data_IF_871154948771
#
_entry.id   IF_871154948771
#
_cell.length_a   1.000
_cell.length_b   1.000
_cell.length_c   1.000
_cell.angle_alpha   90.00
_cell.angle_beta   90.00
_cell.angle_gamma   90.00
#
_symmetry.space_group_name_H-M   'P 1'
#
loop_
_entity.id
_entity.type
_entity.pdbx_description
1 polymer ?
#
# COMPACT_ATOMS: atom_id res chain seq x y z
N UNK A 1 0.15 -0.04 -30.31
CA UNK A 1 -1.42 -0.98 -29.62
C UNK A 1 -1.39 -0.86 -28.49
N UNK A 2 -0.38 -0.10 -27.50
CA UNK A 2 -1.22 0.09 -25.53
C UNK A 2 -1.57 2.04 -25.85
N UNK A 3 -0.98 3.03 -26.81
CA UNK A 3 -2.09 4.09 -26.82
C UNK A 3 -3.60 3.86 -27.41
N UNK A 4 -3.72 3.42 -28.36
CA UNK A 4 -4.80 2.79 -29.08
C UNK A 4 -6.13 2.45 -28.11
N UNK A 5 -4.94 1.16 -27.32
CA UNK A 5 -6.14 0.54 -26.19
C UNK A 5 -6.61 1.12 -25.26
N UNK A 6 -5.67 2.11 -24.80
CA UNK A 6 -5.92 3.78 -23.91
C UNK A 6 -7.08 4.50 -24.37
N UNK A 7 -7.10 4.77 -25.96
CA UNK A 7 -7.91 5.76 -26.41
C UNK A 7 -9.42 4.91 -26.41
N UNK A 8 -9.84 3.32 -26.40
CA UNK A 8 -10.47 2.83 -26.65
C UNK A 8 -10.90 2.71 -24.80
N UNK A 9 -10.60 2.40 -24.21
CA UNK A 9 -10.62 2.50 -22.90
C UNK A 9 -11.47 3.71 -22.00
N UNK A 10 -10.72 4.85 -22.79
CA UNK A 10 -11.02 6.08 -22.37
C UNK A 10 -12.24 6.51 -23.18
N UNK A 11 -12.53 6.12 -24.24
CA UNK A 11 -13.91 6.61 -24.61
C UNK A 11 -15.23 5.55 -24.33
N UNK A 12 -14.78 4.37 -23.96
CA UNK A 12 -15.80 3.57 -23.26
C UNK A 12 -16.23 3.80 -21.69
N UNK A 13 -15.10 3.82 -20.89
CA UNK A 13 -15.11 4.08 -19.54
C UNK A 13 -14.40 5.37 -18.78
N UNK A 14 -14.23 6.47 -19.92
CA UNK A 14 -14.16 7.54 -19.20
C UNK A 14 -12.24 7.78 -19.41
N UNK A 15 -12.51 9.30 -19.15
CA UNK A 15 -10.58 9.57 -18.17
C UNK A 15 -10.60 9.50 -17.12
N UNK A 16 -9.11 9.10 -17.20
CA UNK A 16 -9.11 8.93 -15.51
C UNK A 16 -8.46 10.20 -14.62
N UNK A 17 -8.78 11.05 -13.76
CA UNK A 17 -8.83 12.23 -13.14
C UNK A 17 -6.88 12.15 -13.74
N UNK A 18 -6.93 13.06 -14.15
CA UNK A 18 -5.28 13.24 -14.73
C UNK A 18 -4.43 14.01 -13.29
N UNK A 19 -4.73 14.07 -12.01
CA UNK A 19 -4.34 14.56 -10.49
C UNK A 19 -4.82 13.48 -10.02
N UNK A 20 -5.04 12.23 -10.31
CA UNK A 20 -5.37 10.78 -9.04
C UNK A 20 -3.90 10.46 -8.75
N UNK A 21 -2.91 10.61 -9.23
CA UNK A 21 -1.70 9.84 -8.63
C UNK A 21 -1.29 11.33 -7.31
N UNK A 22 -1.56 12.74 -7.72
CA UNK A 22 -0.75 13.78 -6.91
C UNK A 22 -2.08 14.03 -5.91
N UNK A 23 -3.65 13.38 -6.09
CA UNK A 23 -4.83 13.18 -4.97
C UNK A 23 -4.53 12.36 -4.12
N UNK A 24 -4.14 11.42 -4.33
CA UNK A 24 -3.78 10.13 -3.53
C UNK A 24 -2.60 10.24 -2.70
N UNK A 25 -1.51 10.74 -3.49
CA UNK A 25 -0.36 10.61 -2.53
C UNK A 25 -0.72 11.95 -1.24
N UNK A 26 -1.03 13.23 -1.80
CA UNK A 26 -1.92 14.09 -1.00
C UNK A 26 -2.73 13.70 0.74
N UNK A 27 -3.36 12.84 -0.05
CA UNK A 27 -3.66 12.04 0.66
C UNK A 27 -3.46 11.31 1.80
N UNK A 28 -3.04 10.53 1.94
CA UNK A 28 -1.81 9.59 2.54
C UNK A 28 -0.58 10.85 3.10
N UNK A 29 0.02 11.66 2.35
CA UNK A 29 0.69 12.54 3.18
C UNK A 29 -0.14 13.23 3.97
N UNK A 30 -1.12 14.01 4.07
CA UNK A 30 -1.66 14.52 5.27
C UNK A 30 -2.06 13.37 6.13
N UNK A 31 -2.26 12.39 6.39
CA UNK A 31 -2.89 11.08 7.07
C UNK A 31 -1.50 10.88 7.81
N UNK A 32 -0.39 10.86 7.34
CA UNK A 32 0.67 10.88 7.88
C UNK A 32 1.48 11.95 8.44
N UNK A 33 1.00 13.16 8.17
CA UNK A 33 2.23 14.33 9.05
C UNK A 33 1.01 15.03 9.62
N UNK A 34 -0.49 14.20 10.28
CA UNK A 34 -1.30 14.42 11.29
C UNK A 34 -0.24 14.64 12.52
N UNK A 35 -1.07 16.40 13.36
CA UNK A 35 0.37 16.56 14.86
C UNK A 35 1.39 16.42 14.67
N UNK A 36 2.62 16.54 13.39
CA UNK A 36 3.79 16.60 12.92
C UNK A 36 3.60 17.86 12.16
N UNK A 37 4.82 18.78 12.97
CA UNK A 37 5.23 20.17 12.89
C UNK A 37 6.60 20.07 11.79
N UNK A 38 7.38 19.33 11.67
CA UNK A 38 8.37 18.94 10.37
C UNK A 38 8.13 17.23 9.86
N UNK A 39 8.77 17.02 9.01
CA UNK A 39 8.88 15.61 8.37
C UNK A 39 10.18 15.52 7.61
N UNK A 40 10.73 14.35 7.35
CA UNK A 40 11.64 14.22 6.31
C UNK A 40 10.88 13.30 5.18
N UNK A 41 10.96 13.36 4.23
CA UNK A 41 10.56 12.82 3.06
C UNK A 41 11.37 12.12 2.01
N UNK A 42 11.40 11.02 1.84
CA UNK A 42 12.17 10.63 0.52
C UNK A 42 11.62 10.40 -0.74
N UNK A 43 11.79 10.46 -1.61
CA UNK A 43 11.41 10.05 -2.97
C UNK A 43 12.00 9.92 -4.21
N UNK A 44 11.40 9.30 -5.26
CA UNK A 44 11.74 9.50 -6.69
C UNK A 44 11.81 10.83 -6.65
N UNK A 45 11.61 10.85 -8.83
CA UNK A 45 11.69 12.02 -9.29
C UNK A 45 10.33 12.06 -9.68
N UNK A 46 9.77 11.68 -9.20
CA UNK A 46 8.28 11.72 -9.63
C UNK A 46 7.00 13.23 -9.89
N UNK A 47 6.91 13.71 -10.80
CA UNK A 47 6.85 15.32 -10.28
C UNK A 47 5.52 15.56 -9.64
N UNK A 48 4.67 14.73 -9.41
CA UNK A 48 3.38 14.28 -8.37
C UNK A 48 3.23 14.50 -7.23
N UNK A 49 4.89 14.29 -6.67
CA UNK A 49 5.05 14.14 -5.26
C UNK A 49 5.45 15.41 -4.96
N UNK A 50 6.53 16.25 -5.46
CA UNK A 50 6.44 17.72 -5.70
C UNK A 50 5.44 18.49 -4.84
N UNK A 51 4.35 18.09 -6.24
CA UNK A 51 3.02 19.23 -5.62
C UNK A 51 2.18 18.53 -5.08
N UNK A 52 2.31 17.26 -4.44
CA UNK A 52 1.68 17.20 -3.35
C UNK A 52 2.03 17.58 -1.69
N UNK A 53 3.30 17.31 -1.95
CA UNK A 53 4.32 17.75 -0.88
C UNK A 53 4.39 19.72 -0.67
N UNK A 54 4.16 20.33 -1.65
CA UNK A 54 3.80 21.90 -1.22
C UNK A 54 2.50 22.03 -0.77
N UNK A 55 1.48 21.13 -0.78
CA UNK A 55 0.57 21.26 0.32
C UNK A 55 0.25 21.13 1.16
N UNK A 56 1.16 20.59 2.25
CA UNK A 56 1.48 19.80 3.38
C UNK A 56 1.07 20.95 4.37
N UNK A 57 0.79 21.07 5.72
CA UNK A 57 0.50 22.04 6.45
C UNK A 57 1.82 22.34 7.58
N UNK A 58 2.77 20.70 7.35
CA UNK A 58 3.98 20.89 8.08
C UNK A 58 5.07 21.27 7.18
N UNK A 59 6.34 21.36 8.15
CA UNK A 59 7.37 21.46 7.55
C UNK A 59 8.35 20.46 7.11
N UNK A 60 8.53 20.00 5.66
CA UNK A 60 8.98 18.67 4.39
C UNK A 60 10.15 19.52 4.43
N UNK A 61 11.79 18.52 4.42
CA UNK A 61 12.72 18.72 4.24
C UNK A 61 12.54 17.01 2.88
N UNK A 62 12.52 17.92 1.71
CA UNK A 62 12.35 16.58 0.52
C UNK A 62 13.95 16.20 -0.07
N UNK A 63 14.06 15.12 0.11
CA UNK A 63 15.25 14.78 -0.67
C UNK A 63 14.59 13.52 -1.73
N UNK A 64 15.14 14.27 -3.16
CA UNK A 64 15.09 13.54 -4.49
C UNK A 64 16.19 12.92 -4.56
N UNK A 65 15.94 11.45 -5.35
CA UNK A 65 16.93 10.23 -5.65
C UNK A 65 16.36 10.50 -6.75
N UNK A 66 17.76 10.30 -7.37
CA UNK A 66 17.83 9.97 -8.61
C UNK A 66 17.07 8.27 -8.95
N UNK A 67 16.32 7.91 -9.81
CA UNK A 67 15.03 6.92 -10.83
C UNK A 67 16.53 5.96 -11.30
N UNK A 68 17.32 6.83 -11.72
CA UNK A 68 18.48 5.77 -12.46
C UNK A 68 19.89 5.34 -11.44
N UNK A 69 19.19 5.87 -10.16
CA UNK A 69 20.96 5.10 -9.35
C UNK A 69 20.48 3.83 -8.76
N UNK A 70 21.95 3.55 -8.58
CA UNK A 70 22.09 1.96 -8.67
C UNK A 70 20.39 1.48 -7.18
N UNK A 71 20.24 0.40 -7.26
CA UNK A 71 19.31 -0.04 -6.23
C UNK A 71 19.90 -1.14 -5.06
N UNK A 72 20.73 -0.47 -4.50
CA UNK A 72 21.57 -1.58 -3.24
C UNK A 72 21.27 -0.56 -1.97
N UNK A 73 21.77 -1.33 -1.41
CA UNK A 73 21.57 -0.92 0.58
C UNK A 73 21.80 0.71 0.99
N UNK A 74 22.69 1.12 -0.01
CA UNK A 74 23.35 2.33 0.05
C UNK A 74 22.32 3.23 -0.72
N UNK A 75 21.62 2.99 -1.45
CA UNK A 75 20.43 3.65 -2.12
C UNK A 75 19.60 4.46 -1.13
N UNK A 76 19.89 5.99 -0.86
CA UNK A 76 18.45 6.78 -0.23
C UNK A 76 16.68 5.74 -0.28
N UNK A 77 16.56 5.55 -0.81
CA UNK A 77 15.25 5.05 -1.27
C UNK A 77 15.23 3.40 -0.90
N UNK A 78 16.23 2.82 -0.57
CA UNK A 78 16.24 0.86 -0.02
C UNK A 78 15.38 0.70 0.46
N UNK A 79 14.77 1.27 1.84
CA UNK A 79 13.57 0.83 2.33
C UNK A 79 12.56 0.37 1.53
N UNK A 80 12.24 1.21 0.61
CA UNK A 80 11.11 1.35 -0.23
C UNK A 80 11.34 0.41 -1.40
N UNK A 81 12.60 0.28 -1.81
CA UNK A 81 12.77 -0.64 -2.48
C UNK A 81 12.95 -2.14 -2.41
N UNK A 82 13.47 -2.28 -0.95
CA UNK A 82 13.11 -3.77 -0.79
C UNK A 82 11.88 -4.24 -0.20
N UNK A 83 10.74 -3.00 0.26
CA UNK A 83 9.39 -3.10 0.51
C UNK A 83 8.43 -3.90 -0.97
N UNK A 84 8.83 -3.09 -1.95
CA UNK A 84 8.69 -3.66 -3.08
C UNK A 84 8.90 -4.73 -3.85
N UNK A 85 10.43 -5.20 -3.17
CA UNK A 85 11.14 -6.22 -4.14
C UNK A 85 9.84 -7.47 -2.86
N UNK A 86 9.91 -7.50 -1.98
CA UNK A 86 8.92 -8.27 -0.98
C UNK A 86 7.70 -8.24 -1.79
N UNK A 87 7.66 -7.27 -1.83
CA UNK A 87 6.04 -7.57 -2.18
C UNK A 87 5.75 -8.26 -3.18
N UNK A 88 6.64 -8.05 -4.75
CA UNK A 88 6.61 -8.48 -5.91
C UNK A 88 7.37 -9.88 -5.34
N UNK A 89 8.04 -10.92 -4.71
CA UNK A 89 8.23 -11.78 -4.38
C UNK A 89 7.54 -12.89 -3.83
N UNK A 90 6.55 -12.08 -2.80
CA UNK A 90 5.95 -13.14 -1.62
C UNK A 90 4.02 -12.73 -2.40
N UNK A 91 4.23 -11.93 -2.93
CA UNK A 91 2.81 -11.91 -3.26
C UNK A 91 2.50 -11.93 -5.01
N UNK A 92 2.09 -12.74 -5.63
CA UNK A 92 1.87 -13.75 -6.92
C UNK A 92 1.42 -12.15 -7.88
N UNK A 93 -0.06 -11.60 -6.83
CA UNK A 93 -0.81 -11.41 -7.34
C UNK A 93 -0.47 -9.63 -7.66
N UNK A 94 1.01 -9.39 -7.35
CA UNK A 94 1.18 -8.18 -7.31
C UNK A 94 2.91 -7.99 -8.64
N UNK A 95 3.20 -10.05 -8.87
CA UNK A 95 4.16 -9.90 -9.94
C UNK A 95 3.56 -10.23 -11.42
N UNK A 96 2.19 -11.15 -11.24
CA UNK A 96 1.64 -11.87 -12.60
C UNK A 96 -0.05 -11.36 -12.67
N UNK A 97 0.17 -10.42 -13.83
CA UNK A 97 -1.10 -9.63 -14.38
C UNK A 97 -2.14 -10.89 -14.95
N UNK A 98 -1.40 -11.86 -15.38
CA UNK A 98 -2.02 -12.88 -16.62
C UNK A 98 -2.53 -13.95 -15.62
N UNK A 99 -1.67 -14.47 -14.28
CA UNK A 99 -2.05 -16.05 -13.89
C UNK A 99 -3.22 -15.28 -12.25
N UNK A 100 -2.20 -14.36 -11.99
CA UNK A 100 -2.64 -14.00 -10.06
C UNK A 100 -3.11 -12.77 -9.93
N UNK A 101 -3.92 -12.06 -10.87
CA UNK A 101 -3.63 -10.58 -11.07
C UNK A 101 -6.04 -10.16 -10.08
N UNK A 102 -5.13 -9.25 -9.47
CA UNK A 102 -6.46 -8.53 -8.40
C UNK A 102 -7.04 -8.08 -9.45
N UNK A 103 -8.43 -8.90 -9.62
CA UNK A 103 -9.99 -8.05 -10.12
C UNK A 103 -10.16 -6.79 -9.99
N UNK A 104 -10.33 -7.02 -8.28
CA UNK A 104 -10.31 -5.64 -8.03
C UNK A 104 -9.04 -4.47 -7.23
N UNK A 105 -9.33 -3.30 -7.41
CA UNK A 105 -8.51 -2.63 -7.01
C UNK A 105 -8.43 -2.57 -5.23
N UNK A 106 -9.66 -2.68 -4.53
CA UNK A 106 -9.26 -2.62 -3.30
C UNK A 106 -9.06 -4.15 -2.79
N UNK A 107 -9.01 -5.03 -3.43
CA UNK A 107 -8.24 -6.13 -3.21
C UNK A 107 -6.81 -6.53 -3.18
N UNK A 108 -6.47 -5.53 -4.19
CA UNK A 108 -4.54 -5.44 -3.90
C UNK A 108 -4.26 -4.92 -3.06
N UNK A 109 -5.12 -3.88 -2.31
CA UNK A 109 -4.76 -3.06 -0.79
C UNK A 109 -4.91 -4.13 -0.05
N UNK A 110 -6.10 -5.27 0.17
CA UNK A 110 -5.99 -5.98 1.13
C UNK A 110 -5.26 -6.98 0.89
N UNK A 111 -4.75 -7.48 -0.28
CA UNK A 111 -3.31 -8.58 -0.17
C UNK A 111 -2.25 -7.81 0.08
N UNK A 112 -1.70 -6.44 0.28
CA UNK A 112 -0.92 -5.53 0.81
C UNK A 112 -1.10 -6.00 2.10
N UNK A 113 -2.19 -6.17 2.91
CA UNK A 113 -2.29 -5.94 4.65
C UNK A 113 -1.92 -7.12 4.91
N UNK A 114 -2.39 -8.37 4.20
CA UNK A 114 -1.92 -9.53 4.30
C UNK A 114 -0.31 -9.62 4.80
N UNK A 115 0.16 -9.00 3.61
CA UNK A 115 1.75 -8.94 3.60
C UNK A 115 2.28 -8.10 4.39
N UNK A 116 1.63 -7.04 4.79
CA UNK A 116 2.23 -6.29 6.45
C UNK A 116 2.30 -7.04 7.52
N UNK A 117 1.33 -7.63 7.96
CA UNK A 117 1.12 -8.60 9.07
C UNK A 117 2.35 -10.10 9.07
N UNK A 118 2.38 -10.87 7.17
CA UNK A 118 3.14 -11.99 7.44
C UNK A 118 4.66 -11.78 7.47
N UNK A 119 5.22 -9.99 6.82
CA UNK A 119 5.87 -9.81 7.08
C UNK A 119 7.04 -9.09 8.25
N UNK A 120 5.94 -8.71 8.91
CA UNK A 120 6.33 -7.81 10.41
C UNK A 120 6.01 -8.98 11.41
N UNK A 121 5.19 -9.68 11.73
CA UNK A 121 4.86 -10.85 12.33
C UNK A 121 5.42 -12.73 12.56
N UNK A 122 4.82 -12.86 11.14
CA UNK A 122 5.20 -14.20 11.60
C UNK A 122 6.32 -14.71 10.44
N UNK A 123 7.13 -13.66 9.74
CA UNK A 123 8.37 -14.09 8.87
C UNK A 123 9.67 -13.51 9.56
N UNK A 124 10.91 -14.21 9.95
CA UNK A 124 12.02 -13.87 10.03
C UNK A 124 12.17 -12.97 9.17
N UNK A 125 13.31 -11.86 9.79
CA UNK A 125 13.91 -11.20 8.92
C UNK A 125 15.42 -11.43 8.35
N UNK A 126 15.87 -12.29 8.81
CA UNK A 126 16.69 -13.09 7.60
C UNK A 126 16.43 -14.35 7.66
N UNK A 127 16.74 -15.05 6.57
CA UNK A 127 16.38 -16.28 6.49
C UNK A 127 17.68 -17.62 6.91
N UNK A 128 18.61 -17.13 6.82
CA UNK A 128 19.89 -17.53 7.93
C UNK A 128 20.01 -17.52 9.42
N UNK A 129 19.19 -16.14 9.89
CA UNK A 129 19.46 -15.05 11.15
C UNK A 129 19.01 -16.00 11.90
N UNK A 130 18.38 -15.16 13.41
CA UNK A 130 17.79 -15.65 14.40
C UNK A 130 16.20 -15.51 14.33
N UNK A 131 15.59 -16.37 15.24
CA UNK A 131 14.14 -16.57 14.44
C UNK A 131 13.43 -14.81 15.39
N UNK A 132 13.76 -14.17 14.74
CA UNK A 132 13.62 -12.48 14.81
C UNK A 132 12.79 -11.97 13.80
N UNK A 133 11.48 -11.48 13.87
CA UNK A 133 10.69 -10.44 12.69
C UNK A 133 11.18 -8.77 13.13
N UNK A 134 10.63 -8.45 12.03
CA UNK A 134 10.88 -6.80 12.07
C UNK A 134 9.85 -6.27 13.17
N UNK A 135 8.98 -6.65 13.50
CA UNK A 135 7.88 -6.63 14.34
C UNK A 135 8.52 -6.69 15.88
N UNK A 136 9.54 -8.08 15.99
CA UNK A 136 10.03 -7.98 17.61
C UNK A 136 11.36 -7.08 17.32
N UNK A 137 12.04 -6.72 16.09
CA UNK A 137 12.82 -5.20 16.77
C UNK A 137 12.04 -4.25 17.00
N UNK A 138 10.82 -4.27 16.35
CA UNK A 138 10.34 -2.30 16.42
C UNK A 138 9.70 -2.68 17.63
N UNK A 139 9.69 -3.64 18.71
CA UNK A 139 9.08 -3.48 19.76
C UNK A 139 7.35 -3.85 19.80
N UNK A 140 6.87 -4.38 18.78
CA UNK A 140 5.47 -4.66 18.58
C UNK A 140 4.93 -6.29 18.84
N UNK A 141 6.02 -7.00 19.25
CA UNK A 141 5.40 -8.18 19.64
C UNK A 141 7.06 -9.07 19.91
N UNK A 142 6.63 -9.93 21.33
CA UNK A 142 8.05 -10.28 21.50
C UNK A 142 8.84 -11.56 20.92
N UNK A 143 7.69 -12.17 20.08
CA UNK A 143 7.58 -13.34 19.61
C UNK A 143 7.60 -13.42 17.77
N UNK A 144 7.78 -14.42 17.18
CA UNK A 144 6.93 -14.87 16.04
C UNK A 144 5.22 -15.05 16.27
N UNK A 145 4.75 -14.65 15.37
CA UNK A 145 3.48 -14.70 15.13
C UNK A 145 3.11 -16.47 14.32
N UNK A 146 2.48 -16.82 14.81
CA UNK A 146 1.73 -18.38 13.97
C UNK A 146 0.38 -18.10 13.29
N UNK A 147 -0.19 -18.73 12.55
CA UNK A 147 -1.28 -18.58 11.26
C UNK A 147 -2.43 -18.63 12.62
N UNK A 148 -2.24 -19.78 13.42
CA UNK A 148 -2.73 -19.82 15.03
C UNK A 148 -3.66 -18.50 15.12
N UNK A 149 -2.38 -17.86 15.96
CA UNK A 149 -2.66 -16.42 16.55
C UNK A 149 -2.53 -15.16 15.42
N UNK A 150 -2.68 -15.34 14.27
CA UNK A 150 -3.38 -13.86 13.29
C UNK A 150 -4.75 -14.44 13.22
N UNK A 151 -5.65 -15.68 13.46
CA UNK A 151 -6.65 -15.74 13.01
C UNK A 151 -7.40 -16.63 14.52
N UNK A 152 -6.34 -16.03 15.70
CA UNK A 152 -7.13 -16.92 16.58
C UNK A 152 -8.08 -15.82 17.62
N UNK A 153 -8.40 -14.52 16.71
CA UNK A 153 -8.89 -13.75 17.60
C UNK A 153 -10.01 -13.01 16.19
N UNK A 154 -10.97 -12.75 16.30
CA UNK A 154 -12.40 -12.08 15.21
C UNK A 154 -12.10 -10.90 15.91
N UNK A 155 -11.41 -9.77 15.24
CA UNK A 155 -11.77 -8.34 15.11
C UNK A 155 -12.99 -7.93 14.02
N UNK A 156 -13.96 -7.35 15.45
CA UNK A 156 -15.23 -6.66 14.53
C UNK A 156 -14.53 -5.23 13.96
N UNK A 157 -15.36 -5.04 12.56
CA UNK A 157 -15.27 -3.52 12.31
C UNK A 157 -15.83 -2.93 13.19
N UNK A 158 -17.03 -2.94 13.59
CA UNK A 158 -17.65 -2.11 14.69
C UNK A 158 -16.74 -1.63 15.69
N UNK A 159 -15.84 -1.87 16.13
CA UNK A 159 -14.83 -2.23 17.36
C UNK A 159 -13.89 -1.44 17.09
N UNK A 160 -13.31 -1.42 16.04
CA UNK A 160 -11.98 -0.75 15.17
C UNK A 160 -12.24 0.47 14.29
N UNK A 161 -12.32 1.76 14.77
CA UNK A 161 -12.22 2.69 14.23
C UNK A 161 -11.02 2.58 13.14
N UNK A 162 -11.22 2.88 11.56
CA UNK A 162 -10.93 2.52 10.66
C UNK A 162 -10.47 4.18 10.14
N UNK A 163 -9.07 4.74 9.57
CA UNK A 163 -8.95 6.00 8.44
C UNK A 163 -10.31 5.74 7.39
N UNK A 164 -10.71 6.80 7.22
CA UNK A 164 -11.75 7.03 5.76
C UNK A 164 -11.25 6.23 4.55
N UNK A 165 -10.21 5.96 3.87
CA UNK A 165 -9.61 5.40 3.11
C UNK A 165 -9.93 3.65 3.63
N UNK A 166 -9.30 3.55 4.68
CA UNK A 166 -9.23 1.91 4.87
C UNK A 166 -10.16 1.70 4.67
N UNK A 167 -11.14 2.07 5.41
CA UNK A 167 -13.02 2.04 5.64
C UNK A 167 -13.89 2.26 4.30
N UNK A 168 -13.63 2.49 3.20
CA UNK A 168 -13.96 2.04 1.82
C UNK A 168 -13.35 1.04 1.21
N UNK A 169 -12.33 0.72 1.41
CA UNK A 169 -11.71 -0.57 1.29
C UNK A 169 -12.43 -1.69 1.12
N UNK A 170 -12.28 -1.74 2.84
CA UNK A 170 -13.00 -2.86 4.16
C UNK A 170 -14.68 -2.70 3.06
N UNK A 171 -15.18 -1.81 3.20
CA UNK A 171 -17.09 -1.79 2.81
C UNK A 171 -17.02 -2.10 1.46
N UNK A 172 -16.23 -2.12 0.64
CA UNK A 172 -16.06 -2.51 -0.69
C UNK A 172 -16.34 -1.69 -1.71
N UNK A 173 -16.66 0.30 -1.41
CA UNK A 173 -17.59 0.97 -2.25
C UNK A 173 -16.08 1.71 -3.18
N UNK A 174 -15.44 1.22 -3.07
CA UNK A 174 -14.55 1.31 -4.15
C UNK A 174 -15.06 0.44 -5.28
N UNK A 175 -15.42 1.36 -6.27
CA UNK A 175 -15.49 1.11 -7.88
C UNK A 175 -14.37 0.78 -8.75
N UNK A 176 -14.28 -0.19 -9.30
CA UNK A 176 -13.08 -0.74 -10.42
C UNK A 176 -14.14 -0.76 -11.63
N UNK A 177 -13.40 0.19 -12.51
CA UNK A 177 -14.43 0.64 -13.56
C UNK A 177 -14.44 0.04 -14.43
N UNK A 178 -13.58 -1.09 -15.14
CA UNK A 178 -13.57 -1.94 -15.63
C UNK A 178 -14.47 -3.23 -15.79
N UNK A 179 -14.89 -3.48 -14.33
CA UNK A 179 -15.94 -4.62 -14.31
C UNK A 179 -17.17 -4.37 -13.59
N UNK A 180 -18.23 -5.01 -14.45
CA UNK A 180 -19.52 -4.87 -14.51
C UNK A 180 -20.19 -5.30 -13.30
N UNK A 181 -19.79 -5.73 -12.15
CA UNK A 181 -20.39 -6.47 -11.14
C UNK A 181 -19.58 -5.77 -9.96
N UNK A 182 -19.49 -4.66 -9.38
CA UNK A 182 -18.74 -4.04 -7.67
C UNK A 182 -19.42 -4.67 -6.59
N UNK A 183 -19.77 -5.67 -6.53
CA UNK A 183 -20.21 -6.25 -4.80
C UNK A 183 -19.44 -5.19 -4.01
N UNK A 184 -20.97 -4.64 -2.84
CA UNK A 184 -20.06 -4.12 -1.78
C UNK A 184 -20.08 -5.30 -0.54
N UNK A 185 -19.73 -4.61 0.98
CA UNK A 185 -19.79 -5.39 2.05
C UNK A 185 -20.87 -5.83 2.86
N UNK A 186 -21.80 -6.46 2.52
CA UNK A 186 -22.72 -6.93 2.95
C UNK A 186 -23.04 -8.02 4.10
N UNK A 187 -21.87 -8.49 4.12
CA UNK A 187 -22.20 -9.82 5.41
C UNK A 187 -22.55 -9.25 6.84
N UNK A 188 -23.37 -9.49 7.31
CA UNK A 188 -23.84 -8.93 8.74
C UNK A 188 -22.86 -9.39 9.92
N UNK A 189 -21.95 -10.85 10.07
CA UNK A 189 -21.05 -11.32 10.87
C UNK A 189 -19.69 -10.89 10.90
N UNK A 190 -19.65 -10.02 9.77
CA UNK A 190 -18.24 -8.94 9.49
C UNK A 190 -18.10 -7.35 10.11
N UNK A 191 -19.36 -6.84 11.07
CA UNK A 191 -19.68 -5.92 11.52
C UNK A 191 -19.60 -6.53 12.93
#
# INVERSE_FOLDING_TARGET
>A
VQKKRREELEAELGRPDPKAVQNGIRELLEFVTRGRSAITARSDEHPAYRRSIAQLRCRVRHHVTSSKGHRDKHNPLWEVNLADLMIRHSTAAHKRETIAWVKRRQSSAERLSIFMVWRNLMKRRWEKGPAVSSGMLKGVTDRLWSVREVLGERIFRTRVELPEVWARYYERSVSTVGLGRNRRHTLKYAY
#
